data_IF_191934176450
#
_entry.id   IF_191934176450
#
_cell.length_a   1.000
_cell.length_b   1.000
_cell.length_c   1.000
_cell.angle_alpha   90.00
_cell.angle_beta   90.00
_cell.angle_gamma   90.00
#
_symmetry.space_group_name_H-M   'P 1'
#
loop_
_entity.id
_entity.type
_entity.pdbx_description
1 polymer ?
#
# COMPACT_ATOMS: atom_id res chain seq x y z
N UNK A 1 -18.30 8.85 99.96
CA UNK A 1 -18.22 6.82 99.60
C UNK A 1 -18.44 6.29 98.33
N UNK A 2 -19.22 6.78 97.55
CA UNK A 2 -19.32 6.41 96.22
C UNK A 2 -18.27 6.59 94.95
N UNK A 3 -17.62 7.56 94.79
CA UNK A 3 -16.51 8.04 94.58
C UNK A 3 -14.85 7.11 94.70
N UNK A 4 -14.57 6.83 96.32
CA UNK A 4 -13.70 6.01 96.85
C UNK A 4 -13.87 4.80 96.26
N UNK A 5 -15.43 3.93 96.31
CA UNK A 5 -15.29 2.87 95.75
C UNK A 5 -15.36 2.49 94.45
N UNK A 6 -15.40 3.45 93.70
CA UNK A 6 -15.14 3.19 92.25
C UNK A 6 -14.20 3.24 92.14
N UNK A 7 -12.90 4.27 92.65
CA UNK A 7 -11.89 3.99 92.19
C UNK A 7 -11.17 3.35 93.38
N UNK A 8 -11.53 2.48 94.37
CA UNK A 8 -10.95 0.78 94.74
C UNK A 8 -11.78 0.30 93.69
N UNK A 9 -12.53 -0.13 92.88
CA UNK A 9 -12.74 -0.69 92.31
C UNK A 9 -11.65 -0.87 90.82
N UNK A 10 -11.46 0.57 90.11
CA UNK A 10 -10.22 0.45 89.25
C UNK A 10 -8.72 0.02 89.69
N UNK A 11 -8.40 -0.06 90.96
CA UNK A 11 -7.43 0.00 91.95
C UNK A 11 -6.89 -1.47 92.17
N UNK A 12 -8.21 -2.51 92.25
CA UNK A 12 -8.66 -3.85 92.59
C UNK A 12 -8.90 -5.01 92.04
N UNK A 13 -8.78 -4.71 90.63
CA UNK A 13 -8.49 -5.11 89.18
C UNK A 13 -7.42 -6.21 88.94
N UNK A 14 -7.14 -7.64 89.15
CA UNK A 14 -6.09 -8.65 89.16
C UNK A 14 -5.70 -8.13 87.58
N UNK A 15 -4.50 -7.50 87.23
CA UNK A 15 -3.67 -7.24 86.05
C UNK A 15 -3.39 -8.67 85.29
N UNK A 16 -4.48 -9.13 84.76
CA UNK A 16 -3.93 -9.66 83.42
C UNK A 16 -3.86 -9.34 82.33
N UNK A 17 -2.58 -8.21 82.86
CA UNK A 17 -1.67 -7.91 81.47
C UNK A 17 -1.74 -6.53 80.76
N UNK A 18 -2.88 -5.97 80.69
CA UNK A 18 -3.36 -4.95 80.05
C UNK A 18 -4.23 -3.90 80.76
N UNK A 19 -4.26 -2.80 80.96
CA UNK A 19 -4.66 -1.71 81.32
C UNK A 19 -5.65 -1.29 80.40
N UNK A 20 -7.17 -1.01 80.95
CA UNK A 20 -8.49 -0.90 79.73
C UNK A 20 -7.32 0.58 78.92
N UNK A 21 -6.26 1.48 79.91
CA UNK A 21 -5.74 2.66 79.19
C UNK A 21 -4.63 2.07 78.50
N UNK A 22 -4.34 1.03 78.38
CA UNK A 22 -3.31 0.37 77.27
C UNK A 22 -3.43 0.30 76.38
N UNK A 23 -4.65 -0.64 76.63
CA UNK A 23 -5.76 -0.89 75.04
C UNK A 23 -6.30 0.37 74.56
N UNK A 24 -6.70 1.73 74.87
CA UNK A 24 -7.02 2.78 73.85
C UNK A 24 -5.60 3.25 73.38
N UNK A 25 -4.56 3.23 74.42
CA UNK A 25 -3.71 3.69 73.71
C UNK A 25 -2.79 3.18 72.30
N UNK A 26 -2.85 1.49 72.80
CA UNK A 26 -2.50 0.95 71.56
C UNK A 26 -3.37 1.07 70.36
N UNK A 27 -4.57 1.05 70.56
CA UNK A 27 -5.95 1.35 69.23
C UNK A 27 -5.78 2.94 68.81
N UNK A 28 -5.22 4.15 69.58
CA UNK A 28 -4.65 5.19 68.62
C UNK A 28 -3.47 5.42 68.08
N UNK A 29 -2.58 4.70 69.00
CA UNK A 29 -1.18 4.22 68.26
C UNK A 29 -1.31 3.83 66.75
N UNK A 30 -2.13 2.69 66.91
CA UNK A 30 -2.67 2.15 65.45
C UNK A 30 -2.85 2.90 64.78
N UNK A 31 -3.76 3.52 65.35
CA UNK A 31 -5.13 4.54 64.30
C UNK A 31 -3.96 5.47 63.64
N UNK A 32 -3.02 6.60 64.43
CA UNK A 32 -1.77 7.66 64.44
C UNK A 32 -0.77 6.52 63.46
N UNK A 33 -0.54 5.56 63.41
CA UNK A 33 0.88 4.93 62.74
C UNK A 33 -0.01 4.87 61.15
N UNK A 34 -1.28 3.77 61.41
CA UNK A 34 -1.91 3.80 59.83
C UNK A 34 -1.92 4.95 59.24
N UNK A 35 -2.63 6.42 59.56
CA UNK A 35 -2.65 6.90 59.34
C UNK A 35 -1.78 8.30 59.04
N UNK A 36 -0.31 8.00 59.61
CA UNK A 36 1.14 8.18 58.84
C UNK A 36 1.55 7.82 57.88
N UNK A 37 1.40 6.17 58.05
CA UNK A 37 1.65 5.39 56.87
C UNK A 37 0.74 5.53 55.58
N UNK A 38 -0.49 5.85 55.85
CA UNK A 38 -1.55 6.65 54.63
C UNK A 38 -0.92 7.78 53.91
N UNK A 39 -0.79 8.87 54.87
CA UNK A 39 0.11 9.86 54.40
C UNK A 39 1.10 9.63 53.16
N UNK A 40 1.85 9.35 54.25
CA UNK A 40 3.41 9.07 53.29
C UNK A 40 2.68 7.89 52.43
N UNK A 41 2.22 7.16 52.13
CA UNK A 41 2.19 6.30 50.68
C UNK A 41 1.33 7.85 49.48
N UNK A 42 0.35 8.11 50.05
CA UNK A 42 -0.51 8.78 49.46
C UNK A 42 0.66 10.18 48.68
N UNK A 43 1.49 10.92 49.53
CA UNK A 43 2.50 11.76 49.29
C UNK A 43 3.61 10.49 47.94
N UNK A 44 3.91 9.30 48.52
CA UNK A 44 4.77 8.85 47.86
C UNK A 44 4.41 8.50 46.49
N UNK A 45 2.78 8.41 45.95
CA UNK A 45 2.26 8.31 45.08
C UNK A 45 1.70 9.48 43.90
N UNK A 46 1.78 9.93 44.89
CA UNK A 46 1.62 11.81 44.16
C UNK A 46 2.67 12.11 43.90
N UNK A 47 4.18 11.73 44.85
CA UNK A 47 5.71 12.14 43.88
C UNK A 47 5.72 11.51 43.04
N UNK A 48 5.78 10.07 42.80
CA UNK A 48 5.49 9.09 41.77
C UNK A 48 4.94 9.24 40.48
N UNK A 49 3.82 10.12 40.64
CA UNK A 49 2.52 10.49 39.26
C UNK A 49 3.64 11.73 39.36
N UNK A 50 3.65 12.49 39.85
CA UNK A 50 4.70 13.68 39.26
C UNK A 50 5.73 13.58 38.53
N UNK A 51 6.91 12.42 38.85
CA UNK A 51 8.21 12.10 38.35
C UNK A 51 7.19 11.72 37.17
N UNK A 52 6.45 10.66 36.60
CA UNK A 52 5.94 10.16 35.47
C UNK A 52 5.35 11.59 34.40
N UNK A 53 4.45 12.46 35.30
CA UNK A 53 4.43 13.56 34.39
C UNK A 53 5.50 14.90 34.25
N UNK A 54 6.26 14.83 34.81
CA UNK A 54 7.55 15.73 34.55
C UNK A 54 8.45 15.01 33.35
N UNK A 55 8.73 13.21 33.89
CA UNK A 55 9.79 12.83 32.39
C UNK A 55 8.86 13.10 31.18
N UNK A 56 7.03 12.86 31.01
CA UNK A 56 6.56 13.12 29.69
C UNK A 56 6.76 14.34 28.93
N UNK A 57 6.91 15.20 30.33
CA UNK A 57 6.66 16.91 29.37
C UNK A 57 8.72 17.12 29.26
N UNK A 58 9.44 16.30 29.66
CA UNK A 58 10.87 16.79 29.06
C UNK A 58 11.05 17.24 30.09
N UNK A 59 10.97 17.78 31.32
CA UNK A 59 11.07 18.27 31.96
C UNK A 59 12.82 18.59 33.11
N UNK A 60 13.52 18.48 33.13
CA UNK A 60 14.31 18.94 33.55
C UNK A 60 14.80 19.32 35.66
N UNK A 61 13.90 18.67 36.39
CA UNK A 61 14.44 19.27 37.63
C UNK A 61 15.59 18.62 38.63
N UNK A 62 16.78 19.42 38.64
CA UNK A 62 17.63 18.55 39.91
C UNK A 62 17.22 18.47 41.50
N UNK A 63 17.35 17.75 42.30
CA UNK A 63 16.94 17.43 43.47
C UNK A 63 18.05 18.49 44.21
N UNK A 64 17.54 19.22 45.05
CA UNK A 64 18.96 20.18 45.97
C UNK A 64 20.22 19.39 46.52
N UNK A 65 19.77 17.89 46.87
CA UNK A 65 20.47 16.54 47.71
C UNK A 65 21.56 16.20 46.40
N UNK A 66 22.01 17.03 45.27
CA UNK A 66 22.63 16.96 44.04
C UNK A 66 23.98 17.04 43.94
N UNK A 67 24.26 18.37 45.17
CA UNK A 67 25.29 18.53 45.39
C UNK A 67 26.37 17.73 46.23
N UNK A 68 25.43 16.96 46.72
CA UNK A 68 26.61 15.66 47.69
C UNK A 68 26.88 14.50 46.98
N UNK A 69 27.65 14.06 46.67
CA UNK A 69 28.92 13.09 45.96
C UNK A 69 28.32 11.81 46.76
N UNK A 70 28.10 11.37 47.38
CA UNK A 70 27.41 10.67 48.38
C UNK A 70 26.03 9.93 47.56
N UNK A 71 25.20 11.04 47.25
CA UNK A 71 24.18 10.55 47.22
C UNK A 71 24.19 10.68 45.72
N UNK A 72 24.98 11.23 44.67
CA UNK A 72 25.30 10.94 43.29
C UNK A 72 25.02 9.58 42.89
N UNK A 73 26.13 9.15 43.66
CA UNK A 73 27.15 7.69 43.66
C UNK A 73 26.11 6.65 43.58
N UNK A 74 25.24 7.20 44.84
CA UNK A 74 24.30 6.09 45.34
C UNK A 74 23.09 6.08 44.35
N UNK A 75 22.64 7.25 44.07
CA UNK A 75 21.14 7.42 42.68
C UNK A 75 21.72 6.60 42.01
N UNK A 76 23.25 6.63 40.83
CA UNK A 76 23.54 6.12 39.71
C UNK A 76 23.49 4.66 39.93
N UNK A 77 24.07 3.90 41.31
CA UNK A 77 24.01 2.39 41.45
C UNK A 77 22.62 1.85 41.30
N UNK A 78 21.69 2.71 42.05
CA UNK A 78 20.60 2.03 42.50
C UNK A 78 19.90 2.13 41.06
N UNK A 79 19.64 3.46 40.86
CA UNK A 79 18.73 3.26 39.33
C UNK A 79 19.28 2.60 38.13
N UNK A 80 20.83 2.25 37.90
CA UNK A 80 21.15 1.42 37.44
C UNK A 80 20.53 0.06 37.81
N UNK A 81 20.76 -0.40 39.14
CA UNK A 81 20.37 -2.17 39.34
C UNK A 81 18.82 -1.88 39.05
N UNK A 82 18.04 -0.78 39.25
CA UNK A 82 16.08 -1.19 39.21
C UNK A 82 16.26 -1.39 37.73
N UNK A 83 17.05 -0.57 36.15
CA UNK A 83 16.94 -0.40 34.80
C UNK A 83 17.07 -2.32 34.76
N UNK A 84 18.36 -2.83 35.36
CA UNK A 84 18.61 -4.26 35.22
C UNK A 84 17.58 -5.40 35.85
N UNK A 85 17.08 -5.14 37.01
CA UNK A 85 16.04 -5.31 37.40
C UNK A 85 14.72 -5.48 36.50
N UNK A 86 14.88 -4.53 35.72
CA UNK A 86 13.63 -4.25 34.70
C UNK A 86 14.06 -5.06 33.44
N UNK A 87 14.97 -5.93 33.42
CA UNK A 87 15.38 -6.90 32.44
C UNK A 87 16.13 -6.28 31.13
N UNK A 88 17.33 -5.23 31.47
CA UNK A 88 18.05 -4.35 30.58
C UNK A 88 19.75 -4.95 31.02
N UNK A 89 20.08 -5.60 30.05
CA UNK A 89 21.90 -5.78 30.48
C UNK A 89 22.30 -4.67 31.09
N UNK A 90 23.18 -5.17 31.63
CA UNK A 90 24.46 -3.92 32.35
C UNK A 90 24.66 -2.98 31.32
N UNK A 91 25.51 -3.23 29.98
CA UNK A 91 25.97 -2.79 28.95
C UNK A 91 24.65 -1.67 28.52
N UNK A 92 23.13 -2.36 28.07
CA UNK A 92 22.25 -1.82 27.69
C UNK A 92 21.38 -0.25 28.83
N UNK A 93 21.77 -0.80 30.00
CA UNK A 93 21.89 0.36 31.53
C UNK A 93 22.34 1.30 30.79
N UNK A 94 23.97 0.97 30.95
CA UNK A 94 25.04 1.63 30.72
C UNK A 94 24.93 3.22 29.18
N UNK A 95 24.12 2.24 27.99
CA UNK A 95 24.40 3.24 27.47
C UNK A 95 22.78 4.53 27.42
N UNK A 96 21.97 3.48 27.77
CA UNK A 96 20.38 3.88 28.10
C UNK A 96 20.71 5.11 28.78
N UNK A 97 21.31 5.14 30.18
CA UNK A 97 21.63 6.26 31.00
C UNK A 97 22.74 7.19 30.83
N UNK A 98 23.03 6.98 29.42
CA UNK A 98 24.39 7.90 28.53
C UNK A 98 23.23 9.56 27.93
N UNK A 99 21.83 8.91 27.73
CA UNK A 99 20.90 9.30 27.06
C UNK A 99 20.60 10.51 27.79
N UNK A 100 20.75 11.89 27.40
CA UNK A 100 20.23 13.22 28.61
C UNK A 100 18.75 13.09 28.93
N UNK A 101 18.08 12.85 28.34
CA UNK A 101 16.75 12.61 28.76
C UNK A 101 16.32 11.53 29.66
N UNK A 102 17.15 10.94 29.82
CA UNK A 102 17.14 9.44 30.96
C UNK A 102 17.56 10.42 31.90
N UNK A 103 18.56 10.30 32.15
CA UNK A 103 19.43 11.04 33.20
C UNK A 103 18.70 12.21 33.88
N UNK A 104 18.03 13.27 33.09
CA UNK A 104 17.03 14.22 33.53
C UNK A 104 16.07 13.88 33.94
N UNK A 105 15.31 12.37 33.13
CA UNK A 105 14.05 11.78 33.64
C UNK A 105 14.47 11.19 35.63
N UNK A 106 15.44 10.60 35.71
CA UNK A 106 16.21 9.90 36.66
C UNK A 106 16.12 10.81 37.85
N UNK A 107 16.78 12.15 37.39
CA UNK A 107 17.11 13.23 38.75
C UNK A 107 15.55 13.89 38.81
N UNK A 108 14.79 14.51 37.94
CA UNK A 108 13.25 15.20 38.44
C UNK A 108 12.70 14.05 39.12
N UNK A 109 12.39 12.60 39.04
CA UNK A 109 12.01 11.59 39.46
C UNK A 109 12.63 11.79 41.15
N UNK A 110 13.90 11.80 41.41
CA UNK A 110 14.50 12.22 42.98
C UNK A 110 14.25 13.95 43.44
N UNK A 111 14.03 14.90 42.77
CA UNK A 111 13.36 15.90 42.80
C UNK A 111 12.10 16.23 43.21
N UNK A 112 10.95 15.08 42.66
CA UNK A 112 9.72 15.37 43.17
C UNK A 112 8.88 14.45 44.28
N UNK A 113 10.54 13.36 44.25
CA UNK A 113 10.20 12.83 45.80
C UNK A 113 10.69 14.20 47.04
N UNK A 114 11.91 14.75 46.72
CA UNK A 114 12.26 16.20 47.43
C UNK A 114 11.25 16.81 48.21
N UNK A 115 10.47 17.17 46.76
CA UNK A 115 8.94 18.08 46.95
C UNK A 115 8.21 17.73 48.04
N UNK A 116 7.87 16.60 48.15
CA UNK A 116 6.93 15.98 48.91
C UNK A 116 7.65 15.38 50.14
N UNK A 117 8.95 16.08 50.19
CA UNK A 117 9.38 16.12 52.08
C UNK A 117 10.33 14.72 52.36
N UNK A 118 10.67 13.62 51.32
CA UNK A 118 11.22 13.04 51.53
C UNK A 118 12.45 12.66 51.79
N UNK A 119 13.01 11.36 52.55
CA UNK A 119 14.57 11.71 53.23
C UNK A 119 15.71 11.27 51.77
N UNK A 120 16.95 11.52 51.60
CA UNK A 120 17.40 11.20 50.94
C UNK A 120 17.83 9.82 50.21
N UNK A 121 17.47 8.90 51.87
CA UNK A 121 17.43 7.33 51.10
C UNK A 121 15.83 7.08 50.27
N UNK A 122 14.65 7.34 50.92
CA UNK A 122 13.58 7.66 50.02
C UNK A 122 13.47 8.37 49.01
N UNK A 123 14.11 9.70 48.97
CA UNK A 123 14.40 9.90 47.05
C UNK A 123 15.62 8.81 45.99
N UNK A 124 16.65 8.13 46.85
CA UNK A 124 16.86 7.22 46.16
C UNK A 124 15.97 6.43 45.77
N UNK A 125 15.57 5.60 46.51
CA UNK A 125 14.34 4.57 46.32
C UNK A 125 12.89 5.06 45.52
N UNK A 126 12.56 6.06 45.60
CA UNK A 126 11.65 6.58 44.61
C UNK A 126 11.97 6.88 43.27
N UNK A 127 13.34 7.15 43.36
CA UNK A 127 14.06 7.18 41.73
C UNK A 127 14.31 5.77 41.00
N UNK A 128 14.63 4.91 42.52
CA UNK A 128 14.83 3.44 41.33
C UNK A 128 13.41 2.60 41.21
N UNK A 129 12.36 2.97 41.61
CA UNK A 129 11.01 2.45 41.53
C UNK A 129 10.65 3.20 39.70
N UNK A 130 10.94 4.33 40.16
CA UNK A 130 10.47 5.29 38.33
C UNK A 130 11.40 4.54 37.92
N UNK A 131 12.32 4.58 37.89
CA UNK A 131 13.64 3.68 36.76
C UNK A 131 12.68 2.55 36.38
N UNK A 132 12.47 1.63 37.22
CA UNK A 132 12.22 0.43 36.94
C UNK A 132 11.07 0.29 35.96
N UNK A 133 9.95 1.31 36.36
CA UNK A 133 8.75 1.16 35.29
C UNK A 133 9.01 2.02 34.08
N UNK A 134 10.67 3.21 34.07
CA UNK A 134 10.53 3.70 33.09
C UNK A 134 11.18 3.08 32.07
N UNK A 135 12.44 1.61 32.56
CA UNK A 135 12.99 1.42 31.83
C UNK A 135 12.22 -0.18 31.23
N UNK A 136 11.16 -0.66 31.66
CA UNK A 136 10.10 -1.34 31.04
C UNK A 136 9.31 -0.81 29.84
N UNK A 137 8.83 0.45 29.91
CA UNK A 137 8.52 1.36 28.93
C UNK A 137 9.17 1.27 27.93
N UNK A 138 10.32 1.47 28.12
CA UNK A 138 11.44 1.78 26.91
C UNK A 138 11.91 0.22 26.32
N UNK A 139 11.86 -0.58 27.12
CA UNK A 139 11.85 -2.13 26.37
C UNK A 139 10.62 -2.26 25.66
N UNK A 140 9.58 -2.34 26.12
CA UNK A 140 8.12 -2.67 25.45
C UNK A 140 8.19 -1.81 23.88
N UNK A 141 8.16 -0.82 23.82
CA UNK A 141 8.56 0.39 22.67
C UNK A 141 9.53 -0.15 22.24
N UNK A 142 10.95 -0.39 22.34
CA UNK A 142 11.74 -1.05 21.44
C UNK A 142 11.44 -2.44 20.79
N UNK A 143 10.70 -3.58 21.45
CA UNK A 143 10.32 -4.11 21.13
C UNK A 143 9.03 -4.20 19.90
N UNK A 144 8.32 -3.23 19.94
CA UNK A 144 7.04 -3.16 19.71
C UNK A 144 7.56 -2.56 18.32
N UNK A 145 8.71 -1.58 17.94
CA UNK A 145 9.41 -1.21 16.80
C UNK A 145 10.34 -2.38 15.92
N UNK A 146 10.75 -2.96 16.72
CA UNK A 146 11.71 -4.53 16.39
C UNK A 146 10.16 -5.22 15.47
N UNK A 147 9.26 -5.41 16.00
CA UNK A 147 8.11 -6.30 15.59
C UNK A 147 7.49 -5.57 14.45
N UNK A 148 7.51 -4.34 14.45
CA UNK A 148 6.40 -3.38 13.48
C UNK A 148 7.83 -3.02 11.98
N UNK A 149 9.35 -3.36 12.50
CA UNK A 149 10.53 -3.67 11.25
C UNK A 149 10.42 -4.51 10.88
N UNK A 150 10.57 -5.90 11.48
CA UNK A 150 10.15 -7.09 11.26
C UNK A 150 9.09 -7.29 9.96
N UNK A 151 7.69 -7.16 10.06
CA UNK A 151 6.64 -7.15 9.39
C UNK A 151 6.78 -6.12 7.88
N UNK A 152 7.48 -5.23 8.81
CA UNK A 152 7.97 -4.25 7.53
C UNK A 152 8.91 -4.89 6.00
N UNK A 153 9.89 -5.36 6.74
CA UNK A 153 10.78 -5.98 5.96
C UNK A 153 9.78 -7.60 5.50
N UNK A 154 9.06 -7.61 6.26
CA UNK A 154 8.96 -9.41 5.85
C UNK A 154 7.78 -8.88 4.48
N UNK A 155 7.03 -7.81 4.54
CA UNK A 155 5.91 -7.27 3.95
C UNK A 155 7.09 -7.08 2.14
N UNK A 156 7.92 -6.22 2.17
CA UNK A 156 8.84 -5.81 1.32
C UNK A 156 9.25 -6.85 0.49
N UNK A 157 10.06 -7.63 1.01
CA UNK A 157 10.42 -9.11 0.41
C UNK A 157 9.16 -9.82 -0.38
N UNK A 158 8.35 -10.20 0.35
CA UNK A 158 6.81 -10.28 -0.07
C UNK A 158 6.58 -9.76 -1.18
N UNK A 159 6.85 -8.42 -1.51
CA UNK A 159 5.98 -7.40 -2.51
C UNK A 159 7.25 -7.96 -3.63
N UNK A 160 8.68 -8.02 -3.38
CA UNK A 160 9.73 -8.20 -4.07
C UNK A 160 9.36 -9.64 -4.99
N UNK A 161 9.16 -10.43 -4.07
CA UNK A 161 8.75 -11.84 -5.09
C UNK A 161 7.61 -12.01 -5.83
N UNK A 162 6.44 -11.47 -5.40
CA UNK A 162 5.21 -11.00 -6.55
C UNK A 162 5.61 -10.04 -7.92
N UNK A 163 5.70 -9.28 -7.39
CA UNK A 163 6.65 -8.08 -8.76
C UNK A 163 7.42 -8.90 -9.63
N UNK A 164 8.68 -9.99 -9.12
CA UNK A 164 9.62 -10.49 -9.91
C UNK A 164 8.62 -12.03 -10.38
N UNK A 165 7.48 -12.48 -9.91
CA UNK A 165 6.55 -13.34 -10.44
C UNK A 165 5.87 -12.36 -11.48
N UNK A 166 5.36 -11.62 -11.27
CA UNK A 166 4.44 -10.85 -12.57
C UNK A 166 5.77 -10.48 -14.06
N UNK A 167 7.06 -9.70 -13.28
CA UNK A 167 7.79 -9.97 -14.91
C UNK A 167 7.73 -11.67 -15.60
N UNK A 168 7.72 -12.43 -14.70
CA UNK A 168 7.87 -13.79 -15.16
C UNK A 168 6.34 -13.77 -16.28
N UNK A 169 5.51 -13.82 -15.95
CA UNK A 169 3.77 -13.57 -16.19
C UNK A 169 3.97 -12.93 -17.71
N UNK A 170 4.65 -11.66 -17.61
CA UNK A 170 4.69 -10.81 -18.09
C UNK A 170 5.48 -11.21 -19.70
N UNK A 171 6.15 -11.92 -19.45
CA UNK A 171 7.62 -12.35 -20.40
C UNK A 171 7.07 -13.20 -21.13
N UNK A 172 5.55 -14.16 -20.68
CA UNK A 172 5.39 -15.47 -21.33
C UNK A 172 3.66 -14.99 -21.99
N UNK A 173 3.59 -13.14 -21.94
CA UNK A 173 2.14 -13.44 -22.19
C UNK A 173 1.41 -13.77 -21.57
N UNK A 174 1.15 -14.05 -20.12
CA UNK A 174 0.45 -14.04 -19.24
C UNK A 174 -0.20 -12.58 -18.54
N UNK A 175 -0.60 -12.02 -19.07
CA UNK A 175 -1.41 -10.38 -19.10
C UNK A 175 -1.73 -10.60 -17.44
N UNK A 176 -3.17 -10.92 -17.36
CA UNK A 176 -3.97 -11.16 -16.47
C UNK A 176 -3.44 -11.74 -15.11
N UNK A 177 -2.46 -12.90 -15.31
CA UNK A 177 -1.93 -13.36 -14.01
C UNK A 177 -0.80 -12.52 -13.90
N UNK A 178 0.14 -11.55 -14.70
CA UNK A 178 0.83 -10.29 -14.35
C UNK A 178 0.37 -9.38 -13.58
N UNK A 179 -1.14 -9.14 -13.80
CA UNK A 179 -1.48 -7.92 -13.40
C UNK A 179 -2.42 -8.14 -12.09
N UNK A 180 -2.40 -9.57 -12.06
CA UNK A 180 -2.41 -10.06 -10.68
C UNK A 180 -1.36 -9.83 -9.36
N UNK A 181 -0.47 -10.02 -10.17
CA UNK A 181 0.88 -10.54 -9.16
C UNK A 181 1.24 -8.91 -8.84
N UNK A 182 1.25 -7.97 -9.55
CA UNK A 182 1.96 -6.31 -9.42
C UNK A 182 0.67 -5.96 -8.72
N UNK A 183 -0.43 -6.74 -8.47
CA UNK A 183 -1.76 -5.83 -7.67
C UNK A 183 -1.40 -6.49 -6.51
N UNK A 184 -0.62 -7.92 -6.03
CA UNK A 184 -0.65 -8.14 -4.99
C UNK A 184 0.76 -7.59 -4.52
N UNK A 185 1.69 -7.70 -5.41
CA UNK A 185 2.71 -6.63 -5.39
C UNK A 185 2.59 -5.80 -4.35
N UNK A 186 1.73 -4.39 -4.70
CA UNK A 186 1.54 -3.17 -4.55
C UNK A 186 0.54 -2.72 -2.93
N UNK A 187 0.10 -4.10 -3.00
CA UNK A 187 -0.45 -4.68 -1.60
C UNK A 187 0.37 -4.75 -0.56
N UNK A 188 1.24 -5.47 -0.89
CA UNK A 188 2.10 -5.91 0.00
C UNK A 188 3.14 -4.96 0.56
N UNK A 189 3.74 -4.16 -0.68
CA UNK A 189 4.67 -3.16 -0.42
C UNK A 189 4.85 -2.12 -1.69
N UNK A 190 4.20 -1.39 -1.47
CA UNK A 190 3.94 -0.11 -2.35
C UNK A 190 5.36 0.67 -3.08
N UNK A 191 5.55 -0.11 -4.35
CA UNK A 191 6.76 0.65 -5.13
C UNK A 191 6.45 1.30 -6.39
N UNK A 192 7.42 2.27 -7.11
CA UNK A 192 6.49 2.70 -8.65
C UNK A 192 6.52 1.41 -9.22
N UNK A 193 7.75 0.59 -9.60
CA UNK A 193 7.88 -0.33 -10.76
C UNK A 193 6.45 -1.51 -10.91
N UNK A 194 6.14 -1.59 -10.19
CA UNK A 194 4.57 -2.86 -10.03
C UNK A 194 3.55 -1.87 -10.35
N UNK A 195 3.09 -0.63 -10.36
CA UNK A 195 2.50 0.63 -10.72
C UNK A 195 2.91 0.65 -12.49
N UNK A 196 4.25 0.82 -12.54
CA UNK A 196 4.30 1.11 -13.71
C UNK A 196 4.16 -0.14 -14.58
N UNK A 197 4.44 -0.84 -14.42
CA UNK A 197 4.81 -2.50 -15.69
C UNK A 197 3.17 -2.81 -15.39
N UNK A 198 2.11 -2.52 -14.19
CA UNK A 198 0.47 -2.85 -14.71
C UNK A 198 -0.12 -2.17 -15.46
N UNK A 199 0.47 -0.42 -15.41
CA UNK A 199 0.12 0.18 -16.44
C UNK A 199 0.41 -0.06 -17.22
N UNK A 200 1.52 -0.83 -17.77
CA UNK A 200 1.67 -0.72 -19.64
C UNK A 200 0.61 -1.81 -19.72
N UNK A 201 0.40 -3.08 -19.25
CA UNK A 201 -0.26 -3.97 -19.22
C UNK A 201 -1.44 -3.39 -19.84
N UNK A 202 -2.28 -2.85 -18.96
CA UNK A 202 -3.54 -2.26 -19.06
C UNK A 202 -3.37 -0.95 -20.36
N UNK A 203 -2.56 -0.50 -20.79
CA UNK A 203 -2.27 0.41 -22.14
C UNK A 203 -2.37 -0.89 -23.03
N UNK A 204 -1.58 -1.77 -22.92
CA UNK A 204 -1.45 -3.20 -24.24
C UNK A 204 -3.19 -3.62 -24.07
N UNK A 205 -3.95 -3.63 -23.05
CA UNK A 205 -5.37 -3.78 -23.29
C UNK A 205 -6.18 -3.05 -23.62
N UNK A 206 -6.05 -1.65 -23.85
CA UNK A 206 -6.70 -0.34 -24.59
C UNK A 206 -7.23 0.05 -22.77
N UNK A 207 -7.21 -0.27 -21.41
CA UNK A 207 -7.42 0.32 -20.33
C UNK A 207 -6.81 1.60 -20.09
N UNK A 208 -6.36 2.36 -20.89
CA UNK A 208 -5.65 3.77 -20.82
C UNK A 208 -5.85 4.57 -19.55
N UNK A 209 -7.70 4.45 -19.11
CA UNK A 209 -7.67 5.00 -17.55
C UNK A 209 -7.24 4.97 -16.83
N UNK A 210 -7.44 3.21 -16.23
CA UNK A 210 -6.48 2.72 -15.16
C UNK A 210 -4.98 2.65 -15.41
N UNK A 211 -4.60 2.82 -16.37
CA UNK A 211 -3.26 3.16 -16.85
C UNK A 211 -2.53 4.61 -16.55
N UNK A 212 -3.77 5.26 -16.75
CA UNK A 212 -3.06 6.55 -16.44
C UNK A 212 -3.21 6.70 -14.47
N UNK A 213 -4.21 6.06 -13.91
CA UNK A 213 -4.20 5.91 -12.76
C UNK A 213 -2.94 5.43 -11.97
N UNK A 214 -2.68 4.18 -12.23
CA UNK A 214 -1.06 4.05 -11.93
C UNK A 214 0.00 4.45 -12.32
N UNK A 215 -0.13 5.25 -13.11
CA UNK A 215 0.87 6.12 -13.40
C UNK A 215 1.08 7.69 -12.71
N UNK A 216 -0.20 7.46 -12.45
CA UNK A 216 -0.24 9.41 -11.41
C UNK A 216 0.35 8.38 -10.21
N UNK A 217 0.20 7.37 -9.96
CA UNK A 217 0.92 6.75 -8.32
C UNK A 217 2.26 6.70 -8.33
N UNK A 218 2.42 5.68 -9.36
CA UNK A 218 3.90 5.56 -9.69
C UNK A 218 4.67 6.86 -9.46
N UNK A 219 4.13 7.92 -9.89
CA UNK A 219 5.16 9.53 -10.32
C UNK A 219 4.74 9.69 -8.50
N UNK A 220 3.84 9.60 -8.07
CA UNK A 220 4.04 10.11 -6.91
C UNK A 220 4.64 9.17 -5.39
N UNK A 221 4.85 7.88 -5.63
CA UNK A 221 6.04 7.46 -5.20
C UNK A 221 7.59 7.57 -5.37
N UNK A 222 7.58 7.63 -6.87
CA UNK A 222 8.59 7.91 -7.20
C UNK A 222 9.93 9.15 -6.74
N UNK A 223 8.53 10.38 -6.76
CA UNK A 223 9.08 11.33 -5.39
C UNK A 223 9.17 11.42 -4.60
N UNK A 224 8.72 10.53 -3.84
CA UNK A 224 8.60 10.66 -2.50
C UNK A 224 10.07 9.54 -1.93
N UNK A 225 10.54 8.97 -3.00
CA UNK A 225 11.65 7.48 -2.95
C UNK A 225 12.96 8.02 -3.54
N UNK A 226 13.06 7.71 -4.64
CA UNK A 226 14.58 7.87 -5.04
C UNK A 226 14.37 8.16 -6.36
N UNK A 227 13.13 8.52 -7.03
CA UNK A 227 13.36 9.17 -8.03
C UNK A 227 13.98 8.53 -9.60
N UNK A 228 14.20 7.36 -9.38
CA UNK A 228 14.89 6.46 -10.10
C UNK A 228 13.81 6.32 -11.60
N UNK A 229 12.50 6.46 -12.18
CA UNK A 229 11.61 6.64 -13.41
C UNK A 229 11.28 7.60 -14.16
N UNK A 230 11.37 9.16 -13.75
CA UNK A 230 11.13 10.37 -14.14
C UNK A 230 10.76 10.24 -15.45
N UNK A 231 11.62 9.44 -16.25
CA UNK A 231 11.57 9.89 -17.57
C UNK A 231 10.91 8.88 -18.17
N UNK A 232 10.74 7.86 -18.13
CA UNK A 232 9.68 6.75 -17.80
C UNK A 232 8.32 6.72 -17.97
N UNK A 233 8.14 6.92 -16.89
CA UNK A 233 6.86 8.06 -16.12
C UNK A 233 6.56 8.58 -16.77
N UNK A 234 7.27 9.66 -17.56
CA UNK A 234 6.86 10.95 -18.01
C UNK A 234 6.41 11.10 -19.52
N UNK A 235 6.89 9.88 -20.33
CA UNK A 235 6.84 9.20 -21.60
C UNK A 235 5.08 8.54 -21.61
N UNK A 236 5.10 7.72 -20.56
CA UNK A 236 3.96 7.13 -20.97
C UNK A 236 2.74 7.89 -20.25
N UNK A 237 2.72 9.04 -18.89
CA UNK A 237 1.89 9.78 -18.82
C UNK A 237 1.21 10.56 -20.31
N UNK A 238 2.12 10.81 -20.96
CA UNK A 238 1.95 11.91 -22.01
C UNK A 238 0.81 11.36 -23.02
N UNK A 239 1.04 9.91 -23.50
CA UNK A 239 0.56 9.19 -24.03
C UNK A 239 -1.01 9.08 -23.48
N UNK A 240 -0.85 8.35 -22.08
CA UNK A 240 -2.26 7.96 -21.46
C UNK A 240 -3.07 9.32 -21.15
N UNK A 241 -2.44 10.27 -21.36
CA UNK A 241 -3.13 11.70 -20.80
C UNK A 241 -3.99 12.13 -22.32
N UNK A 242 -3.24 11.91 -23.77
CA UNK A 242 -3.60 12.07 -24.63
C UNK A 242 -4.91 11.14 -25.17
N UNK A 243 -4.61 9.82 -25.29
CA UNK A 243 -5.91 8.72 -25.23
C UNK A 243 -6.94 9.01 -24.06
N UNK A 244 -6.52 9.61 -23.00
CA UNK A 244 -8.14 9.65 -22.19
C UNK A 244 -8.42 10.91 -21.71
N UNK A 245 -8.59 12.11 -22.76
CA UNK A 245 -8.76 13.28 -23.00
C UNK A 245 -10.43 13.18 -22.70
N UNK A 246 -11.27 12.09 -23.50
CA UNK A 246 -12.81 11.69 -23.67
C UNK A 246 -13.22 11.89 -21.77
N UNK A 247 -12.56 11.29 -20.60
CA UNK A 247 -13.11 11.37 -19.70
C UNK A 247 -13.41 12.77 -19.24
N UNK A 248 -12.39 13.74 -19.62
CA UNK A 248 -12.62 14.85 -18.85
C UNK A 248 -13.86 15.76 -19.56
N UNK A 249 -14.00 15.63 -20.86
CA UNK A 249 -14.92 16.69 -21.48
C UNK A 249 -16.40 15.98 -21.55
N UNK A 250 -16.93 15.27 -21.15
CA UNK A 250 -17.94 15.04 -21.40
C UNK A 250 -18.27 14.14 -22.89
N UNK A 251 -17.72 13.44 -23.30
CA UNK A 251 -17.57 12.89 -24.49
C UNK A 251 -18.14 11.38 -24.02
N UNK A 252 -17.03 11.21 -23.09
CA UNK A 252 -17.33 9.48 -23.14
C UNK A 252 -19.28 8.98 -22.65
N UNK A 253 -19.76 10.28 -21.89
CA UNK A 253 -20.59 10.11 -21.20
C UNK A 253 -21.91 10.00 -23.06
N UNK A 254 -21.43 10.65 -23.79
CA UNK A 254 -22.29 10.71 -25.40
C UNK A 254 -22.27 9.32 -25.72
N UNK A 255 -20.68 9.10 -25.83
CA UNK A 255 -20.56 7.25 -26.78
C UNK A 255 -20.97 6.59 -25.97
N UNK A 256 -21.16 6.40 -24.44
CA UNK A 256 -22.17 5.61 -24.08
C UNK A 256 -23.37 5.36 -24.30
N UNK A 257 -24.02 6.51 -24.36
CA UNK A 257 -25.58 6.84 -24.10
C UNK A 257 -25.80 6.05 -25.53
N UNK A 258 -24.68 7.09 -26.89
CA UNK A 258 -24.98 6.15 -28.13
C UNK A 258 -24.64 4.47 -28.25
N UNK A 259 -24.55 3.95 -27.19
CA UNK A 259 -24.17 2.31 -27.77
C UNK A 259 -25.08 2.22 -27.08
N UNK A 260 -25.85 2.74 -25.99
CA UNK A 260 -26.96 1.77 -25.32
C UNK A 260 -28.19 1.58 -26.33
N UNK A 261 -28.69 2.75 -27.10
CA UNK A 261 -29.45 2.94 -28.21
C UNK A 261 -28.94 2.43 -29.84
N UNK A 262 -28.07 2.41 -29.95
CA UNK A 262 -27.36 2.14 -31.19
C UNK A 262 -26.85 0.34 -31.24
N UNK A 263 -26.84 -0.13 -32.37
CA UNK A 263 -26.46 -1.05 -32.56
C UNK A 263 -24.79 -0.92 -32.57
N UNK A 264 -24.12 -2.23 -32.66
CA UNK A 264 -22.56 -2.59 -31.82
C UNK A 264 -21.45 -2.17 -33.35
N UNK A 265 -22.48 -3.04 -34.30
CA UNK A 265 -21.63 -3.06 -35.67
C UNK A 265 -21.83 -1.62 -36.27
N UNK A 266 -22.73 -1.49 -36.67
CA UNK A 266 -23.03 0.09 -37.14
C UNK A 266 -21.80 1.03 -36.07
N UNK A 267 -21.91 1.03 -34.93
CA UNK A 267 -21.37 1.73 -34.37
C UNK A 267 -19.28 1.76 -34.99
N UNK A 268 -19.17 0.28 -34.28
CA UNK A 268 -17.91 -0.16 -34.76
C UNK A 268 -17.28 0.26 -36.16
N UNK A 269 -17.93 -0.26 -37.35
CA UNK A 269 -17.98 0.44 -38.90
C UNK A 269 -17.48 2.27 -38.70
N UNK A 270 -18.61 2.85 -38.15
CA UNK A 270 -18.32 4.20 -38.25
C UNK A 270 -17.08 4.56 -37.42
N UNK A 271 -16.92 4.10 -36.19
CA UNK A 271 -15.26 4.49 -35.53
C UNK A 271 -14.18 4.27 -36.62
N UNK A 272 -14.39 3.01 -37.01
CA UNK A 272 -13.18 2.44 -38.35
C UNK A 272 -13.43 3.49 -39.46
N UNK A 273 -14.56 4.04 -40.06
CA UNK A 273 -14.22 4.87 -40.89
C UNK A 273 -13.86 6.24 -40.58
N UNK A 274 -14.07 6.56 -39.10
CA UNK A 274 -13.08 7.66 -38.53
C UNK A 274 -12.02 7.86 -38.54
N UNK A 275 -11.60 6.89 -37.57
CA UNK A 275 -10.32 6.56 -37.61
C UNK A 275 -9.20 6.47 -38.51
N UNK A 276 -9.65 5.44 -39.39
CA UNK A 276 -8.73 5.50 -40.60
C UNK A 276 -8.86 6.54 -42.45
N UNK A 277 -10.42 7.35 -41.84
CA UNK A 277 -10.31 8.61 -42.71
C UNK A 277 -10.95 7.96 -43.78
N UNK A 278 -11.91 7.33 -43.75
CA UNK A 278 -12.46 6.25 -44.85
C UNK A 278 -14.07 6.25 -45.26
N UNK A 279 -14.30 7.12 -46.10
CA UNK A 279 -15.41 7.42 -46.51
C UNK A 279 -16.60 6.61 -46.50
N UNK A 280 -17.40 7.06 -45.53
CA UNK A 280 -18.59 5.32 -45.05
C UNK A 280 -19.10 4.87 -46.44
N UNK A 281 -19.26 5.74 -47.36
CA UNK A 281 -20.21 5.06 -48.68
C UNK A 281 -18.45 4.11 -48.95
N UNK A 282 -17.52 4.37 -49.41
CA UNK A 282 -16.39 3.37 -49.46
C UNK A 282 -16.38 2.05 -48.68
N UNK A 283 -16.05 2.48 -47.34
CA UNK A 283 -16.39 0.99 -46.47
C UNK A 283 -17.50 0.40 -46.67
N UNK A 284 -18.62 0.49 -46.89
CA UNK A 284 -19.79 -0.12 -47.16
C UNK A 284 -19.83 -0.95 -48.53
N UNK A 285 -19.48 -0.45 -49.58
CA UNK A 285 -19.22 -1.18 -50.94
C UNK A 285 -17.53 -1.48 -50.69
N UNK A 286 -16.54 -1.83 -50.34
CA UNK A 286 -15.62 -2.34 -49.85
C UNK A 286 -14.20 -1.53 -51.48
N UNK A 287 -15.05 -0.54 -51.40
CA UNK A 287 -13.91 0.56 -52.44
C UNK A 287 -12.94 1.27 -51.97
N UNK A 288 -12.10 1.24 -51.05
CA UNK A 288 -11.35 1.77 -50.22
C UNK A 288 -9.83 1.30 -50.31
N UNK A 289 -8.99 1.43 -50.81
CA UNK A 289 -7.67 0.83 -50.83
C UNK A 289 -6.63 1.73 -50.10
N UNK A 290 -6.89 0.96 -48.42
CA UNK A 290 -6.34 1.29 -47.04
C UNK A 290 -5.24 0.61 -46.51
N UNK A 291 -4.31 0.18 -46.94
CA UNK A 291 -2.77 -0.86 -46.50
C UNK A 291 -3.06 -0.62 -44.79
N UNK A 292 -3.37 0.06 -44.04
CA UNK A 292 -3.47 0.07 -42.69
C UNK A 292 -4.26 -0.55 -42.00
N UNK A 293 -5.67 -1.32 -42.48
CA UNK A 293 -6.67 -1.32 -42.40
C UNK A 293 -6.53 -3.14 -42.26
N UNK A 294 -5.63 -3.69 -43.59
CA UNK A 294 -5.33 -5.07 -42.99
C UNK A 294 -4.45 -5.18 -41.82
N UNK A 295 -3.35 -4.36 -41.93
CA UNK A 295 -2.53 -4.20 -40.93
C UNK A 295 -2.92 -4.13 -39.53
N UNK A 296 -3.66 -3.67 -39.56
CA UNK A 296 -4.37 -3.13 -38.07
C UNK A 296 -5.36 -4.67 -37.43
N UNK A 297 -5.85 -4.77 -38.81
CA UNK A 297 -6.29 -6.45 -38.06
C UNK A 297 -5.31 -7.25 -37.86
N UNK A 298 -4.33 -7.80 -38.40
CA UNK A 298 -3.14 -8.34 -38.20
C UNK A 298 -2.65 -8.18 -36.50
N UNK A 299 -2.69 -6.99 -36.50
CA UNK A 299 -1.78 -6.06 -35.38
C UNK A 299 -2.82 -6.77 -33.77
N UNK A 300 -4.13 -6.20 -34.23
CA UNK A 300 -5.00 -6.16 -33.44
C UNK A 300 -5.33 -8.02 -33.20
N UNK A 301 -4.68 -8.72 -34.17
CA UNK A 301 -4.74 -10.51 -34.02
C UNK A 301 -3.95 -10.68 -32.83
N UNK A 302 -2.37 -10.01 -32.87
CA UNK A 302 -1.47 -10.22 -31.96
C UNK A 302 -1.72 -9.87 -30.56
N UNK A 303 -2.18 -8.63 -30.68
CA UNK A 303 -1.97 -7.90 -29.56
C UNK A 303 -3.00 -8.78 -28.36
N UNK A 304 -4.56 -9.59 -29.30
CA UNK A 304 -5.51 -9.70 -28.62
C UNK A 304 -4.49 -11.46 -28.02
N UNK A 305 -4.37 -11.83 -28.77
CA UNK A 305 -3.32 -13.47 -28.45
C UNK A 305 -2.10 -13.22 -27.45
N UNK A 306 -1.75 -11.97 -27.13
CA UNK A 306 -0.41 -12.13 -26.23
C UNK A 306 -0.99 -11.21 -25.07
N UNK A 307 -1.89 -10.07 -24.73
CA UNK A 307 -2.09 -9.62 -24.17
C UNK A 307 -3.63 -9.48 -23.28
N UNK A 308 -4.63 -10.55 -24.03
CA UNK A 308 -6.31 -10.12 -23.41
C UNK A 308 -6.81 -11.69 -23.41
N UNK A 309 -7.68 -12.09 -22.74
CA UNK A 309 -8.66 -12.82 -22.90
C UNK A 309 -9.38 -13.75 -23.65
N UNK A 310 -8.78 -14.46 -24.90
CA UNK A 310 -9.44 -15.12 -26.17
C UNK A 310 -11.17 -15.04 -25.86
N UNK A 311 -11.57 -15.73 -24.44
CA UNK A 311 -13.19 -15.62 -24.19
C UNK A 311 -13.83 -14.80 -24.16
N UNK A 312 -13.12 -13.50 -24.71
CA UNK A 312 -13.95 -12.20 -24.77
C UNK A 312 -14.04 -12.04 -26.20
N UNK A 313 -13.57 -12.79 -27.05
CA UNK A 313 -13.47 -12.43 -28.07
C UNK A 313 -13.47 -13.67 -29.42
N UNK A 314 -14.61 -14.00 -29.27
CA UNK A 314 -14.97 -15.62 -29.81
C UNK A 314 -14.78 -15.19 -31.63
N UNK A 315 -15.09 -14.23 -32.38
CA UNK A 315 -14.71 -14.28 -33.47
C UNK A 315 -13.09 -14.07 -33.89
N UNK A 316 -12.62 -13.60 -33.20
CA UNK A 316 -10.99 -13.24 -32.93
C UNK A 316 -10.45 -14.72 -32.80
N UNK A 317 -10.73 -14.75 -32.05
CA UNK A 317 -9.82 -16.41 -31.32
C UNK A 317 -10.09 -17.68 -32.65
N UNK A 318 -11.53 -17.76 -33.27
CA UNK A 318 -11.11 -18.33 -34.64
C UNK A 318 -10.26 -17.92 -35.83
N UNK A 319 -10.36 -16.49 -35.22
CA UNK A 319 -9.36 -16.27 -36.81
C UNK A 319 -7.96 -16.47 -36.47
N UNK A 320 -7.51 -15.98 -35.28
CA UNK A 320 -6.65 -16.78 -34.21
C UNK A 320 -6.06 -18.05 -34.83
N UNK A 321 -6.94 -18.81 -34.39
CA UNK A 321 -6.93 -20.28 -34.79
C UNK A 321 -6.73 -20.29 -36.73
N UNK A 322 -7.08 -19.61 -37.35
CA UNK A 322 -7.13 -19.46 -38.58
C UNK A 322 -6.08 -18.82 -39.43
N UNK A 323 -5.08 -18.62 -38.65
CA UNK A 323 -3.70 -17.62 -39.47
C UNK A 323 -2.73 -18.26 -38.61
N UNK A 324 -1.72 -18.70 -39.43
CA UNK A 324 -0.59 -19.54 -38.39
C UNK A 324 -0.04 -18.24 -37.35
N UNK A 325 0.23 -18.57 -36.62
CA UNK A 325 1.34 -17.37 -35.98
C UNK A 325 2.51 -16.71 -36.58
N UNK A 326 3.58 -17.46 -37.04
CA UNK A 326 4.61 -16.68 -37.96
C UNK A 326 3.93 -16.12 -39.10
N UNK A 327 2.86 -16.02 -39.68
CA UNK A 327 2.40 -14.88 -40.83
C UNK A 327 1.58 -13.73 -40.06
N UNK A 328 0.59 -14.09 -38.55
CA UNK A 328 0.46 -12.94 -38.07
C UNK A 328 1.51 -11.65 -37.92
N UNK A 329 2.77 -12.81 -37.63
CA UNK A 329 4.06 -11.89 -36.83
C UNK A 329 4.76 -11.37 -38.30
N UNK A 330 4.47 -11.76 -39.54
CA UNK A 330 5.16 -11.25 -40.52
C UNK A 330 4.29 -10.02 -40.72
N UNK A 331 3.21 -10.49 -41.29
CA UNK A 331 1.88 -9.16 -41.49
C UNK A 331 2.25 -8.00 -40.56
N UNK A 332 2.76 -8.33 -39.06
CA UNK A 332 2.97 -7.43 -38.31
C UNK A 332 4.29 -6.59 -38.21
N UNK A 333 4.76 -7.21 -38.80
CA UNK A 333 6.93 -6.87 -39.21
C UNK A 333 6.45 -5.56 -40.67
N UNK A 334 5.44 -6.53 -41.36
CA UNK A 334 5.35 -5.48 -42.36
C UNK A 334 4.45 -4.03 -42.56
N UNK A 335 4.51 -3.07 -41.21
CA UNK A 335 3.59 -1.99 -41.31
C UNK A 335 4.05 -1.27 -42.27
N UNK A 336 3.11 -0.84 -43.03
CA UNK A 336 3.51 0.22 -43.95
C UNK A 336 4.24 1.55 -43.61
N UNK A 337 3.66 2.04 -42.89
CA UNK A 337 4.78 3.36 -41.88
C UNK A 337 4.16 3.20 -40.52
N UNK A 338 5.01 3.05 -39.64
CA UNK A 338 4.55 3.02 -38.66
C UNK A 338 4.18 4.25 -37.64
N UNK A 339 4.98 5.59 -37.99
CA UNK A 339 4.24 6.50 -37.66
C UNK A 339 2.81 7.40 -37.63
N UNK A 340 2.33 7.05 -38.85
CA UNK A 340 1.51 7.03 -39.39
C UNK A 340 0.59 6.02 -38.90
N UNK A 341 0.35 5.45 -38.83
CA UNK A 341 -0.27 4.09 -38.00
C UNK A 341 -0.93 4.26 -36.35
N UNK A 342 0.50 4.94 -35.70
CA UNK A 342 0.23 4.94 -34.33
C UNK A 342 -0.38 6.64 -33.94
N UNK A 343 -0.80 7.45 -35.23
CA UNK A 343 -1.88 8.41 -34.87
C UNK A 343 -3.02 8.25 -35.08
N UNK A 344 -3.16 6.82 -36.43
CA UNK A 344 -4.35 6.25 -36.42
C UNK A 344 -5.01 5.36 -34.98
N UNK A 345 -3.88 4.51 -34.29
CA UNK A 345 -4.12 4.18 -33.10
C UNK A 345 -4.24 4.74 -32.01
N UNK A 346 -3.64 5.73 -31.88
CA UNK A 346 -4.15 6.78 -30.93
C UNK A 346 -5.17 7.52 -30.80
N UNK A 347 -5.49 8.18 -31.88
CA UNK A 347 -7.54 7.94 -32.43
C UNK A 347 -8.48 7.03 -32.10
N UNK A 348 -8.12 5.58 -32.52
CA UNK A 348 -9.05 4.77 -32.13
C UNK A 348 -8.42 4.15 -30.58
N UNK A 349 -8.00 4.31 -29.82
CA UNK A 349 -7.51 4.07 -28.06
C UNK A 349 -8.41 5.46 -27.36
N UNK A 350 -8.48 6.02 -28.04
CA UNK A 350 -8.96 7.49 -27.35
C UNK A 350 -10.45 7.03 -27.62
N UNK A 351 -10.95 6.91 -28.73
CA UNK A 351 -12.31 6.47 -28.50
C UNK A 351 -12.87 4.92 -27.89
N UNK A 352 -12.29 4.04 -28.04
CA UNK A 352 -12.63 2.76 -27.53
C UNK A 352 -12.46 2.66 -25.89
N UNK A 353 -11.08 3.11 -25.35
CA UNK A 353 -11.11 3.26 -24.00
C UNK A 353 -12.15 4.45 -23.31
N UNK A 354 -12.83 4.92 -23.72
CA UNK A 354 -14.02 5.65 -23.18
C UNK A 354 -14.79 4.90 -22.77
N UNK A 355 -15.21 3.40 -23.66
CA UNK A 355 -16.41 2.96 -23.08
C UNK A 355 -15.79 1.69 -21.85
N UNK A 356 -16.86 1.38 -20.51
CA UNK A 356 -16.42 0.40 -19.94
C UNK A 356 -15.26 -1.08 -20.76
N UNK A 357 -14.72 -2.00 -19.90
CA UNK A 357 -13.91 -2.84 -20.78
C UNK A 357 -14.80 -3.97 -21.28
N UNK A 358 -15.91 -4.53 -20.64
CA UNK A 358 -16.86 -5.31 -21.42
C UNK A 358 -17.44 -4.98 -22.93
N UNK A 359 -17.77 -3.62 -23.05
CA UNK A 359 -18.48 -2.92 -24.18
C UNK A 359 -17.10 -2.51 -24.80
N UNK A 360 -15.92 -2.03 -24.39
CA UNK A 360 -14.58 -1.89 -25.16
C UNK A 360 -14.39 -3.25 -26.41
N UNK A 361 -14.79 -4.16 -25.54
CA UNK A 361 -14.11 -5.20 -25.89
C UNK A 361 -15.21 -6.02 -27.25
N UNK A 362 -16.59 -5.90 -26.78
CA UNK A 362 -17.97 -6.42 -28.04
C UNK A 362 -17.58 -5.12 -29.17
N UNK A 363 -17.33 -4.21 -28.69
CA UNK A 363 -17.14 -2.72 -30.12
C UNK A 363 -15.77 -3.21 -31.15
N UNK A 364 -14.28 -3.75 -30.81
CA UNK A 364 -12.96 -4.49 -30.83
C UNK A 364 -13.41 -5.74 -31.53
N UNK A 365 -14.20 -6.60 -31.10
CA UNK A 365 -14.49 -7.84 -31.64
C UNK A 365 -15.34 -7.40 -32.81
N UNK A 366 -16.39 -6.78 -32.79
CA UNK A 366 -17.15 -6.74 -34.27
C UNK A 366 -16.12 -5.38 -35.15
N UNK A 367 -15.39 -4.71 -34.61
CA UNK A 367 -14.28 -4.42 -35.71
C UNK A 367 -13.57 -5.09 -36.61
N UNK A 368 -13.16 -6.39 -35.67
CA UNK A 368 -12.25 -7.31 -36.64
C UNK A 368 -12.98 -7.60 -37.27
N UNK A 369 -13.78 -8.59 -36.79
CA UNK A 369 -15.28 -9.38 -37.79
C UNK A 369 -15.51 -8.61 -39.10
N UNK A 370 -15.56 -7.14 -38.67
CA UNK A 370 -15.95 -6.26 -40.20
C UNK A 370 -14.62 -6.49 -40.68
N UNK A 371 -13.90 -6.30 -40.58
CA UNK A 371 -12.47 -5.88 -41.75
C UNK A 371 -12.32 -6.92 -41.99
N UNK A 372 -11.91 -8.39 -41.11
CA UNK A 372 -11.67 -9.76 -41.74
C UNK A 372 -12.89 -10.08 -43.19
N UNK A 373 -14.34 -9.61 -42.95
CA UNK A 373 -15.60 -9.90 -44.10
C UNK A 373 -14.92 -8.71 -45.70
N UNK A 374 -14.61 -7.63 -45.08
CA UNK A 374 -13.84 -6.86 -46.39
C UNK A 374 -12.77 -7.47 -46.42
N UNK A 375 -11.95 -7.57 -46.13
CA UNK A 375 -10.58 -8.92 -46.53
C UNK A 375 -11.34 -10.21 -47.48
N UNK A 376 -12.47 -10.85 -47.01
CA UNK A 376 -13.28 -11.99 -47.85
C UNK A 376 -13.17 -10.87 -49.10
N UNK A 377 -14.43 -10.03 -48.79
CA UNK A 377 -14.98 -9.63 -50.13
C UNK A 377 -14.16 -9.18 -51.15
N UNK A 378 -12.82 -8.58 -50.77
CA UNK A 378 -11.90 -8.05 -51.76
C UNK A 378 -10.92 -9.37 -52.36
N UNK A 379 -10.74 -10.46 -51.65
CA UNK A 379 -10.06 -11.49 -51.47
C UNK A 379 -11.22 -12.46 -52.60
N UNK A 380 -12.35 -12.70 -52.85
CA UNK A 380 -13.08 -13.46 -53.21
C UNK A 380 -13.88 -12.88 -54.24
N UNK A 381 -14.44 -11.46 -54.06
CA UNK A 381 -15.52 -10.83 -54.14
C UNK A 381 -16.92 -10.94 -53.90
N UNK A 382 -17.50 -9.87 -54.26
CA UNK A 382 -18.93 -9.69 -53.55
C UNK A 382 -19.48 -11.39 -53.21
N UNK A 383 -19.55 -12.09 -53.85
CA UNK A 383 -19.90 -13.33 -53.85
C UNK A 383 -19.10 -14.24 -52.78
N UNK A 384 -18.50 -13.92 -51.92
CA UNK A 384 -17.25 -14.85 -51.34
C UNK A 384 -17.41 -15.83 -50.76
N UNK A 385 -18.90 -16.07 -50.73
CA UNK A 385 -19.42 -17.29 -50.19
C UNK A 385 -19.96 -18.28 -51.20
N UNK A 386 -19.46 -18.25 -52.81
CA UNK A 386 -20.13 -18.68 -53.70
C UNK A 386 -18.46 -19.75 -54.30
N UNK A 387 -18.52 -20.98 -54.21
CA UNK A 387 -17.94 -22.15 -54.90
C UNK A 387 -16.92 -21.67 -56.13
N UNK A 388 -17.37 -20.51 -56.45
CA UNK A 388 -16.57 -20.15 -57.78
C UNK A 388 -15.87 -19.52 -58.04
N UNK A 389 -15.13 -18.75 -57.03
CA UNK A 389 -14.31 -17.11 -56.94
C UNK A 389 -12.81 -17.62 -57.12
N UNK A 390 -12.13 -17.30 -57.83
CA UNK A 390 -10.78 -17.04 -58.00
C UNK A 390 -10.18 -16.45 -56.43
N UNK A 391 -9.96 -16.81 -55.78
CA UNK A 391 -8.51 -16.32 -54.39
C UNK A 391 -7.72 -15.44 -54.77
N UNK A 392 -8.02 -14.06 -54.44
CA UNK A 392 -6.12 -13.22 -54.58
C UNK A 392 -6.38 -12.65 -53.25
N UNK A 393 -4.95 -12.11 -52.64
CA UNK A 393 -5.20 -11.38 -51.78
C UNK A 393 -4.51 -12.05 -50.56
N UNK A 394 -5.54 -11.83 -49.31
CA UNK A 394 -4.42 -12.21 -47.93
C UNK A 394 -4.65 -13.75 -47.73
N UNK A 395 -5.84 -14.31 -47.93
CA UNK A 395 -6.46 -15.76 -47.90
C UNK A 395 -5.33 -16.46 -48.79
N UNK A 396 -5.23 -15.63 -49.74
CA UNK A 396 -4.19 -16.62 -51.09
C UNK A 396 -2.98 -16.67 -50.24
N UNK A 397 -2.44 -15.26 -50.24
CA UNK A 397 -1.35 -15.29 -48.89
C UNK A 397 -0.71 -16.60 -47.73
N UNK A 398 -2.19 -16.54 -46.72
CA UNK A 398 -2.10 -17.06 -46.00
C UNK A 398 -1.89 -18.92 -46.00
N UNK A 399 -2.61 -19.52 -47.68
CA UNK A 399 -2.73 -20.40 -48.06
C UNK A 399 -1.23 -20.82 -48.10
N UNK A 400 -0.37 -19.89 -49.16
CA UNK A 400 0.81 -20.31 -49.89
C UNK A 400 1.88 -20.08 -48.52
N UNK A 401 1.67 -19.40 -47.93
CA UNK A 401 2.71 -20.01 -46.67
C UNK A 401 2.65 -20.73 -46.25
N UNK A 402 1.40 -21.53 -46.16
CA UNK A 402 1.14 -22.94 -45.01
C UNK A 402 1.71 -24.17 -46.17
N UNK A 403 2.00 -23.94 -47.65
CA UNK A 403 2.16 -24.54 -48.57
C UNK A 403 3.94 -24.81 -48.44
N UNK A 404 4.52 -23.26 -48.35
CA UNK A 404 5.57 -23.07 -48.84
C UNK A 404 6.48 -22.81 -47.62
N UNK A 405 6.33 -22.65 -46.16
CA UNK A 405 6.86 -23.12 -45.07
C UNK A 405 7.16 -24.75 -44.72
#
# INVERSE_FOLDING_TARGET
MALLFLVALFLAWPTTGLSLIAWVAILLGRGYLRGKAAKTRAAYLDAQASAHAAARAGSATLPTSILNPAFQKQLVVETTRAAVDAGMSAEQAKAWFSQQNVANAVMTAAASFEKEGFSRSAQIVGAADFTKDFARAHLHAANDAREEKGDHDAAHEKGKALFEQGMRHALQFRSTEAIDCYTRSIEASANPAPYINRANLFGKRIRHFEALQDLLEAKRLDEQQANEFPTEIARELEHANLVTLGYRNGFREKLIEELKDGDTHEIAGRMLCVCFGIEPGRWKYNTYDHPFVEYHFFNELDNVFRFDDRKHYPDVAEFIDAYPGDFIAMKVDACPDAQAYRDIEVKLHSLLCSYDERDMQRLRNSMLYQIHCKLLERDFGEMWMSFSSECEGVTREAAEFRLGG
#
